data_IF_112874872131
#
_entry.id   IF_112874872131
#
_cell.length_a   1.000
_cell.length_b   1.000
_cell.length_c   1.000
_cell.angle_alpha   90.00
_cell.angle_beta   90.00
_cell.angle_gamma   90.00
#
_symmetry.space_group_name_H-M   'P 1'
#
loop_
_entity.id
_entity.type
_entity.pdbx_description
1 polymer ?
#
# COMPACT_ATOMS: atom_id res chain seq x y z
N UNK A 1 -13.29 7.28 1.48
CA UNK A 1 -12.08 8.29 1.29
C UNK A 1 -11.62 8.69 2.60
N UNK A 2 -12.37 9.42 3.53
CA UNK A 2 -11.69 10.14 4.39
C UNK A 2 -11.09 8.96 5.58
N UNK A 3 -11.56 8.12 5.90
CA UNK A 3 -11.44 6.92 6.54
C UNK A 3 -9.64 6.04 5.81
N UNK A 4 -9.61 5.72 4.51
CA UNK A 4 -8.49 5.77 3.87
C UNK A 4 -7.17 6.62 4.27
N UNK A 5 -7.70 7.58 3.90
CA UNK A 5 -6.69 8.59 3.95
C UNK A 5 -6.00 8.82 5.63
N UNK A 6 -6.70 8.91 6.53
CA UNK A 6 -6.84 8.35 8.02
C UNK A 6 -5.74 7.55 8.45
N UNK A 7 -6.11 6.57 7.71
CA UNK A 7 -5.24 4.96 8.21
C UNK A 7 -3.98 5.71 7.74
N UNK A 8 -3.68 5.78 6.40
CA UNK A 8 -2.44 5.94 5.65
C UNK A 8 -1.67 7.18 6.61
N UNK A 9 -2.22 8.01 6.83
CA UNK A 9 -1.57 9.35 7.59
C UNK A 9 -1.03 8.52 9.47
N UNK A 10 -1.91 7.76 9.83
CA UNK A 10 -1.12 7.45 10.91
C UNK A 10 -0.31 6.48 10.44
N UNK A 11 -0.33 5.41 9.71
CA UNK A 11 0.92 4.63 8.81
C UNK A 11 2.32 4.86 8.98
N UNK A 12 2.03 6.41 8.14
CA UNK A 12 2.91 7.76 8.25
C UNK A 12 3.60 7.88 9.28
N UNK A 13 2.72 8.34 9.99
CA UNK A 13 3.37 9.33 11.26
C UNK A 13 4.23 8.54 12.42
N UNK A 14 3.66 6.94 12.41
CA UNK A 14 4.85 5.91 12.76
C UNK A 14 5.48 5.62 11.96
N UNK A 15 5.70 5.61 10.74
CA UNK A 15 7.01 5.40 10.11
C UNK A 15 8.11 6.10 10.16
N UNK A 16 7.49 7.50 10.24
CA UNK A 16 8.60 9.34 10.63
C UNK A 16 8.99 8.28 11.74
N UNK A 17 8.81 8.42 13.06
CA UNK A 17 9.28 8.05 14.51
C UNK A 17 9.74 6.73 14.15
N UNK A 18 9.45 5.74 13.74
CA UNK A 18 10.26 4.34 13.10
C UNK A 18 11.53 5.01 12.70
N UNK A 19 11.64 5.61 11.91
CA UNK A 19 12.93 6.30 11.22
C UNK A 19 14.27 7.23 12.15
N UNK A 20 13.36 7.65 13.39
CA UNK A 20 14.23 8.55 14.17
C UNK A 20 14.93 7.37 15.21
N UNK A 21 14.08 6.16 15.19
CA UNK A 21 14.68 4.79 15.96
C UNK A 21 15.59 4.03 15.70
N UNK A 22 14.92 3.77 14.58
CA UNK A 22 16.42 3.04 13.51
C UNK A 22 16.33 3.98 12.23
N UNK A 23 17.95 4.57 12.07
CA UNK A 23 18.16 5.51 11.77
C UNK A 23 19.13 4.41 10.13
N UNK A 24 19.65 3.17 10.34
CA UNK A 24 20.06 2.69 9.59
C UNK A 24 18.80 1.91 8.23
N UNK A 25 17.54 2.08 8.91
CA UNK A 25 16.59 1.16 7.66
C UNK A 25 15.71 2.52 7.05
N UNK A 26 15.85 4.28 7.63
CA UNK A 26 15.11 4.91 7.35
C UNK A 26 14.66 4.62 5.67
N UNK A 27 15.87 4.61 4.63
CA UNK A 27 15.71 4.28 3.52
C UNK A 27 14.33 3.53 3.02
N UNK A 28 14.09 2.44 4.00
CA UNK A 28 13.15 1.53 3.34
C UNK A 28 12.02 1.55 4.49
N UNK A 29 11.69 2.76 4.85
CA UNK A 29 10.67 3.34 5.69
C UNK A 29 10.18 4.02 5.17
N UNK A 30 11.35 5.13 4.52
CA UNK A 30 10.70 6.09 3.00
C UNK A 30 10.25 5.55 2.18
N UNK A 31 10.91 4.45 1.84
CA UNK A 31 10.34 3.61 0.16
C UNK A 31 9.01 3.20 0.77
N UNK A 32 8.66 2.44 1.80
CA UNK A 32 7.34 1.86 2.16
C UNK A 32 6.22 2.74 1.71
N UNK A 33 6.06 4.17 2.63
CA UNK A 33 5.41 5.00 3.08
C UNK A 33 5.28 5.97 1.46
N UNK A 34 6.16 6.26 0.61
CA UNK A 34 5.94 6.56 -0.41
C UNK A 34 5.34 5.44 -1.46
N UNK A 35 5.85 4.13 -1.39
CA UNK A 35 4.77 3.36 -2.47
C UNK A 35 3.33 3.20 -2.32
N UNK A 36 3.30 3.22 -0.83
CA UNK A 36 1.97 2.89 -0.21
C UNK A 36 1.28 4.44 -0.25
N UNK A 37 1.70 5.76 -0.07
CA UNK A 37 1.31 6.60 -0.95
C UNK A 37 0.39 7.10 -2.43
N UNK A 38 1.69 6.89 -3.17
CA UNK A 38 1.74 6.74 -4.45
C UNK A 38 1.03 5.62 -5.66
N UNK A 39 1.08 4.25 -4.35
CA UNK A 39 0.07 3.55 -5.28
C UNK A 39 -1.56 3.55 -5.18
N UNK A 40 -1.63 4.06 -4.18
CA UNK A 40 -3.54 4.24 -3.94
C UNK A 40 -3.82 5.74 -4.70
N UNK A 41 -3.06 6.96 -4.29
CA UNK A 41 -3.32 8.30 -5.54
C UNK A 41 -3.24 8.08 -6.52
N UNK A 42 -2.65 7.25 -7.22
CA UNK A 42 -2.69 6.85 -8.41
C UNK A 42 -4.00 5.64 -8.79
N UNK A 43 -4.34 4.75 -8.33
CA UNK A 43 -5.71 4.42 -8.24
C UNK A 43 -6.81 4.77 -8.29
N UNK A 44 -6.49 5.83 -7.22
CA UNK A 44 -7.87 6.96 -7.06
C UNK A 44 -7.69 7.70 -8.13
N UNK A 45 -6.67 8.28 -8.55
CA UNK A 45 -6.77 8.86 -9.96
C UNK A 45 -7.38 8.42 -11.18
N UNK A 46 -6.70 6.91 -11.65
CA UNK A 46 -6.93 6.57 -12.41
C UNK A 46 -8.78 5.89 -12.82
N UNK A 47 -8.94 5.62 -11.19
CA UNK A 47 -10.58 5.42 -10.46
C UNK A 47 -11.54 6.63 -10.73
N UNK A 48 -11.51 7.81 -10.85
CA UNK A 48 -11.68 8.95 -10.99
C UNK A 48 -12.25 9.53 -12.69
N UNK A 49 -10.98 9.15 -13.08
CA UNK A 49 -10.66 9.16 -14.78
C UNK A 49 -11.71 8.26 -15.50
N UNK A 50 -11.08 7.37 -15.38
CA UNK A 50 -11.96 5.66 -15.54
C UNK A 50 -13.63 6.16 -15.60
N UNK A 51 -14.38 7.02 -14.20
CA UNK A 51 -15.43 6.88 -14.26
C UNK A 51 -16.51 8.36 -14.69
N UNK A 52 -15.39 9.32 -15.30
CA UNK A 52 -15.75 10.17 -16.49
C UNK A 52 -15.54 9.31 -17.78
N UNK A 53 -14.72 8.89 -18.28
CA UNK A 53 -14.83 7.79 -19.36
C UNK A 53 -15.49 6.74 -19.97
N UNK A 54 -16.62 6.57 -19.42
CA UNK A 54 -17.68 5.47 -19.29
C UNK A 54 -17.31 4.34 -20.69
N UNK A 55 -16.38 4.53 -21.46
CA UNK A 55 -16.44 3.29 -22.72
C UNK A 55 -15.13 2.46 -22.96
N UNK A 56 -14.00 2.86 -22.18
CA UNK A 56 -13.23 2.29 -22.41
C UNK A 56 -11.82 2.11 -21.54
N UNK A 57 -12.19 1.80 -20.28
CA UNK A 57 -11.44 1.63 -18.71
C UNK A 57 -11.09 0.41 -18.99
N UNK A 58 -9.89 0.12 -19.33
CA UNK A 58 -9.36 -1.16 -19.71
C UNK A 58 -8.93 -2.13 -18.02
N UNK A 59 -10.35 -2.89 -17.99
CA UNK A 59 -10.74 -3.71 -16.70
C UNK A 59 -8.80 -3.76 -16.14
N UNK A 60 -8.79 -3.84 -15.00
CA UNK A 60 -7.99 -4.45 -14.48
C UNK A 60 -8.05 -5.42 -13.77
N UNK A 61 -8.40 -6.19 -14.47
CA UNK A 61 -9.05 -7.94 -14.95
C UNK A 61 -7.42 -8.55 -14.94
N UNK A 62 -6.60 -7.79 -15.47
CA UNK A 62 -5.00 -8.51 -16.12
C UNK A 62 -4.79 -9.22 -14.82
N UNK A 63 -4.82 -9.64 -13.68
CA UNK A 63 -4.14 -10.44 -12.67
C UNK A 63 -5.33 -11.30 -11.96
N UNK A 64 -5.33 -12.11 -11.86
CA UNK A 64 -6.74 -12.99 -10.71
C UNK A 64 -6.38 -13.18 -9.52
N UNK A 65 -5.00 -12.60 -9.30
CA UNK A 65 -4.38 -12.45 -7.48
C UNK A 65 -4.50 -10.76 -7.12
N UNK A 66 -4.74 -10.05 -8.11
CA UNK A 66 -5.44 -8.71 -7.17
C UNK A 66 -6.50 -8.55 -7.42
N UNK A 67 -7.45 -9.62 -8.28
CA UNK A 67 -9.08 -9.39 -7.92
C UNK A 67 -9.37 -10.61 -6.81
N UNK A 68 -8.39 -11.76 -6.54
CA UNK A 68 -8.87 -11.98 -5.14
C UNK A 68 -8.32 -11.06 -4.00
N UNK A 69 -7.44 -10.61 -4.34
CA UNK A 69 -6.77 -9.92 -3.30
C UNK A 69 -7.70 -8.34 -2.72
N UNK A 70 -8.77 -8.39 -3.60
CA UNK A 70 -9.69 -6.97 -3.09
C UNK A 70 -11.29 -7.70 -3.51
N UNK A 71 -11.02 -8.87 -3.76
CA UNK A 71 -12.65 -9.58 -3.40
C UNK A 71 -12.83 -9.83 -2.26
N UNK A 72 -11.92 -10.50 -1.00
CA UNK A 72 -11.84 -10.75 0.18
C UNK A 72 -11.44 -9.91 0.90
N UNK A 73 -12.59 -9.25 1.44
CA UNK A 73 -12.59 -8.22 2.51
C UNK A 73 -11.66 -8.71 3.65
N UNK A 74 -11.76 -9.68 4.34
CA UNK A 74 -11.19 -10.56 5.26
C UNK A 74 -9.62 -10.36 5.09
N UNK A 75 -9.30 -10.84 4.19
CA UNK A 75 -7.87 -10.78 3.67
C UNK A 75 -7.10 -9.62 3.27
N UNK A 76 -7.60 -8.42 2.89
CA UNK A 76 -7.67 -7.09 2.90
C UNK A 76 -7.81 -6.04 4.15
N UNK A 77 -7.85 -7.07 5.17
CA UNK A 77 -8.16 -6.41 6.57
C UNK A 77 -6.98 -7.13 7.20
N UNK A 78 -6.51 -8.73 7.05
CA UNK A 78 -5.64 -9.12 7.65
C UNK A 78 -4.28 -8.51 6.93
N UNK A 79 -4.12 -7.98 6.12
CA UNK A 79 -3.04 -7.95 5.09
C UNK A 79 -2.89 -6.23 5.55
N UNK A 80 -3.99 -5.60 6.01
CA UNK A 80 -3.53 -3.60 6.61
C UNK A 80 -3.20 -4.16 8.14
N UNK A 81 -3.94 -5.33 9.27
CA UNK A 81 -4.14 -5.44 10.17
C UNK A 81 -2.65 -5.72 10.56
N UNK A 82 -2.12 -6.81 9.71
CA UNK A 82 -0.67 -7.46 9.54
C UNK A 82 0.38 -6.48 9.28
N UNK A 83 0.68 -5.50 8.32
CA UNK A 83 0.88 -4.11 7.99
C UNK A 83 1.47 -3.33 9.66
N UNK A 84 -0.02 -3.09 10.01
CA UNK A 84 0.23 -2.13 11.27
C UNK A 84 0.99 -2.72 12.44
N UNK A 85 0.66 -4.19 12.59
CA UNK A 85 1.00 -5.00 13.65
C UNK A 85 2.58 -4.95 13.73
N UNK A 86 3.17 -5.06 12.77
CA UNK A 86 4.47 -5.40 12.17
C UNK A 86 5.01 -3.91 12.42
N UNK A 87 4.65 -2.82 12.14
CA UNK A 87 5.44 -1.60 12.69
C UNK A 87 5.35 -1.07 14.21
N UNK A 88 3.95 -1.28 14.43
CA UNK A 88 3.63 -1.47 16.26
C UNK A 88 4.80 -1.96 16.58
N UNK A 89 4.86 -3.19 16.50
CA UNK A 89 5.77 -4.37 17.02
C UNK A 89 7.30 -3.85 16.99
N UNK A 90 8.19 -3.02 15.61
CA UNK A 90 8.91 -2.70 15.88
C UNK A 90 9.21 -1.41 16.59
N UNK A 91 8.21 -0.60 17.11
CA UNK A 91 7.97 0.33 17.85
C UNK A 91 7.80 -0.02 19.19
N UNK A 92 7.31 -0.98 19.44
CA UNK A 92 7.26 -1.63 21.01
C UNK A 92 8.57 -2.00 21.80
N UNK A 93 8.93 -2.76 20.62
CA UNK A 93 10.55 -3.94 20.57
C UNK A 93 11.23 -2.71 20.91
N UNK A 94 11.31 -1.42 20.45
CA UNK A 94 12.62 -0.33 20.65
C UNK A 94 12.49 -0.13 22.25
N UNK A 95 11.47 0.12 22.90
CA UNK A 95 11.02 0.40 24.25
C UNK A 95 11.40 -0.81 25.26
N UNK A 96 11.09 -2.26 24.84
CA UNK A 96 10.75 -3.37 25.90
C UNK A 96 10.62 -4.68 24.87
N UNK A 97 11.18 -5.94 25.58
CA UNK A 97 11.22 -6.76 24.71
C UNK A 97 10.15 -7.31 24.87
N UNK A 98 9.04 -7.62 25.87
CA UNK A 98 8.05 -7.70 26.00
C UNK A 98 8.35 -8.89 26.79
N UNK A 99 6.95 -9.31 27.53
CA UNK A 99 7.34 -10.12 28.56
C UNK A 99 7.21 -11.77 27.70
N UNK A 100 8.43 -12.24 28.31
CA UNK A 100 9.03 -14.05 27.94
C UNK A 100 7.79 -15.04 28.12
N UNK A 101 7.44 -15.44 27.39
CA UNK A 101 5.88 -16.42 27.46
C UNK A 101 7.25 -17.86 26.63
N UNK A 102 7.12 -18.87 27.45
CA UNK A 102 7.69 -20.29 26.96
C UNK A 102 9.45 -19.51 26.19
N UNK A 103 9.68 -18.88 27.44
CA UNK A 103 11.61 -18.40 27.04
C UNK A 103 11.48 -17.76 25.90
N UNK A 104 10.14 -17.19 24.91
CA UNK A 104 10.73 -16.62 23.83
C UNK A 104 9.83 -15.09 24.37
N UNK A 105 10.82 -13.61 23.40
CA UNK A 105 10.14 -12.86 23.95
C UNK A 105 8.65 -12.55 22.99
N UNK A 106 7.50 -12.45 23.62
CA UNK A 106 6.11 -12.32 22.82
C UNK A 106 6.25 -11.61 21.80
N UNK A 107 6.92 -10.04 21.70
CA UNK A 107 6.95 -9.17 20.77
C UNK A 107 7.68 -9.49 19.69
N UNK A 108 8.75 -9.86 19.65
CA UNK A 108 9.59 -11.21 18.36
C UNK A 108 8.85 -11.94 17.64
N UNK A 109 8.17 -12.86 19.04
CA UNK A 109 7.34 -13.82 17.62
C UNK A 109 6.31 -12.95 16.80
N UNK A 110 5.29 -12.04 17.21
CA UNK A 110 4.62 -11.58 16.71
C UNK A 110 5.19 -10.47 15.42
N UNK A 111 6.64 -9.76 15.62
CA UNK A 111 7.04 -9.20 14.90
C UNK A 111 7.52 -10.06 13.53
N UNK A 112 8.27 -11.35 13.86
CA UNK A 112 8.42 -12.62 12.72
C UNK A 112 7.28 -12.95 12.20
N UNK A 113 6.01 -12.91 12.74
CA UNK A 113 5.03 -13.64 12.02
C UNK A 113 4.46 -12.62 10.70
N UNK A 114 4.37 -10.96 11.62
CA UNK A 114 3.76 -10.14 10.45
C UNK A 114 4.50 -10.26 9.72
N UNK A 115 6.19 -10.24 10.19
CA UNK A 115 7.09 -9.57 8.78
C UNK A 115 6.43 -10.30 7.42
N UNK A 116 6.21 -11.31 6.95
CA UNK A 116 5.84 -11.75 5.87
C UNK A 116 4.34 -10.95 5.20
N UNK A 117 3.77 -11.11 6.58
CA UNK A 117 2.45 -10.39 5.73
C UNK A 117 2.69 -8.50 5.34
N UNK A 118 3.53 -8.06 6.02
CA UNK A 118 4.47 -6.63 5.18
C UNK A 118 5.05 -6.89 4.12
N UNK A 119 5.73 -7.76 4.17
CA UNK A 119 6.34 -7.63 2.41
C UNK A 119 5.50 -7.96 1.39
N UNK A 120 4.64 -8.75 1.58
CA UNK A 120 3.47 -9.41 0.74
C UNK A 120 2.37 -7.88 0.11
N UNK A 121 2.79 -7.10 1.64
CA UNK A 121 1.42 -5.75 1.65
C UNK A 121 2.27 -4.92 0.47
N UNK A 122 3.27 -4.89 0.59
CA UNK A 122 4.49 -3.77 -0.08
C UNK A 122 4.57 -4.75 -1.52
N UNK A 123 4.89 -5.52 -1.57
CA UNK A 123 4.84 -6.10 -3.18
C UNK A 123 3.89 -6.64 -3.96
N UNK A 124 2.52 -6.10 -3.37
CA UNK A 124 1.43 -5.85 -3.53
C UNK A 124 1.19 -4.65 -4.14
N UNK A 125 1.56 -3.79 -3.32
CA UNK A 125 1.57 -1.94 -3.19
C UNK A 125 2.27 -1.88 -4.75
N UNK A 126 3.38 -2.39 -5.04
CA UNK A 126 4.42 -2.04 -5.97
C UNK A 126 3.44 -2.63 -7.63
N UNK A 127 2.85 -3.75 -7.10
CA UNK A 127 2.54 -4.49 -8.76
C UNK A 127 1.46 -3.46 -8.92
N UNK A 128 0.39 -2.93 -7.54
CA UNK A 128 -0.68 -1.84 -8.30
C UNK A 128 -0.35 -0.54 -8.71
N UNK A 129 0.94 -0.36 -7.93
CA UNK A 129 1.76 0.92 -8.60
C UNK A 129 1.78 1.10 -10.21
N UNK A 130 2.61 -0.05 -10.67
CA UNK A 130 2.84 -0.32 -11.53
C UNK A 130 1.61 -0.41 -12.58
N UNK A 131 0.84 -1.40 -12.16
CA UNK A 131 -1.05 -1.56 -13.25
C UNK A 131 -1.94 0.12 -13.59
N UNK A 132 -1.43 0.77 -12.46
CA UNK A 132 -2.27 1.86 -12.17
C UNK A 132 -0.95 3.00 -12.79
N UNK A 133 -0.26 3.08 -13.20
CA UNK A 133 1.31 3.96 -13.64
C UNK A 133 0.83 3.71 -15.40
N UNK A 134 0.74 2.50 -15.77
CA UNK A 134 0.30 1.57 -17.37
C UNK A 134 -1.30 2.13 -17.63
N UNK A 135 -2.28 1.98 -16.27
CA UNK A 135 -3.27 2.31 -16.98
C UNK A 135 -3.58 4.00 -17.26
N UNK A 136 -2.76 4.56 -16.23
CA UNK A 136 -2.94 6.40 -16.51
C UNK A 136 -2.12 7.05 -17.67
N UNK A 137 -1.29 5.99 -18.26
CA UNK A 137 -0.54 6.72 -19.25
C UNK A 137 -1.19 6.04 -20.66
N UNK A 138 -1.98 5.14 -20.82
CA UNK A 138 -3.12 4.55 -21.29
C UNK A 138 -4.36 5.78 -21.86
N UNK A 139 -4.82 6.09 -20.40
CA UNK A 139 -5.99 7.43 -20.41
C UNK A 139 -5.28 8.63 -20.99
N UNK A 140 -4.30 9.24 -20.41
CA UNK A 140 -3.40 10.45 -20.83
C UNK A 140 -3.32 10.55 -22.58
N UNK A 141 -2.82 9.38 -22.70
CA UNK A 141 -2.94 9.03 -24.48
C UNK A 141 -4.03 8.82 -24.80
N UNK A 142 -5.16 8.21 -24.74
CA UNK A 142 -6.17 8.64 -25.17
C UNK A 142 -7.01 10.16 -25.24
N UNK A 143 -6.87 10.79 -23.90
CA UNK A 143 -7.59 12.17 -23.90
C UNK A 143 -6.62 12.66 -24.67
N UNK A 144 -5.24 13.05 -24.82
CA UNK A 144 -4.57 13.87 -26.28
C UNK A 144 -5.16 13.27 -27.29
N UNK A 145 -5.55 12.31 -28.06
CA UNK A 145 -5.83 11.95 -29.11
C UNK A 145 -7.26 12.20 -29.52
N UNK A 146 -8.02 12.32 -28.46
CA UNK A 146 -9.41 13.14 -28.38
C UNK A 146 -9.46 14.59 -28.23
N UNK A 147 -8.14 14.77 -27.84
CA UNK A 147 -8.00 16.75 -27.97
C UNK A 147 -7.82 17.09 -29.52
N UNK A 148 -6.93 16.42 -30.01
CA UNK A 148 -5.95 16.74 -31.55
C UNK A 148 -7.13 15.99 -32.73
N UNK A 149 -7.98 15.54 -32.41
CA UNK A 149 -9.19 15.65 -33.17
C UNK A 149 -10.07 16.21 -33.06
N UNK A 150 -10.36 16.94 -31.99
CA UNK A 150 -11.63 18.43 -31.30
C UNK A 150 -10.74 19.49 -32.31
N UNK A 151 -9.70 19.62 -32.33
CA UNK A 151 -8.84 20.49 -33.04
C UNK A 151 -8.51 20.88 -34.33
N UNK A 152 -8.98 19.94 -35.30
CA UNK A 152 -9.15 19.31 -36.90
C UNK A 152 -10.20 19.64 -37.09
#
# INVERSE_FOLDING_TARGET
MLDMLSDRGATMCLLFCLSTFYPRYIFLFQLSALLDITSHWLHMLTSIQSGSSSHKAISLDGNRFLRMYYTSRPLLFVMCAGNELFYSMLYVLHFTNGPLVFGYSLFKVILFLSLPIALLKTAISMVHLYAASVNLAVIDVAERKKASAAAS
#
